data_IF_105926956561
#
_entry.id   IF_105926956561
#
_cell.length_a   1.000
_cell.length_b   1.000
_cell.length_c   1.000
_cell.angle_alpha   90.00
_cell.angle_beta   90.00
_cell.angle_gamma   90.00
#
_symmetry.space_group_name_H-M   'P 1'
#
loop_
_entity.id
_entity.type
_entity.pdbx_description
1 polymer ?
#
# COMPACT_ATOMS: atom_id res chain seq x y z
N UNK A 1 51.50 3.97 23.31
CA UNK A 1 52.30 4.87 22.92
C UNK A 1 53.57 4.80 21.50
N UNK A 2 53.25 5.35 20.88
CA UNK A 2 54.26 5.04 19.55
C UNK A 2 53.36 3.34 19.07
N UNK A 3 52.17 4.06 18.02
CA UNK A 3 51.82 3.74 16.78
C UNK A 3 50.76 3.66 16.21
N UNK A 4 50.13 5.12 16.57
CA UNK A 4 48.72 5.60 15.91
C UNK A 4 48.90 6.53 14.82
N UNK A 5 50.54 7.20 14.04
CA UNK A 5 50.56 8.17 13.74
C UNK A 5 50.88 8.31 12.06
N UNK A 6 50.84 7.05 11.31
CA UNK A 6 50.93 6.76 10.40
C UNK A 6 50.07 6.51 8.79
N UNK A 7 48.48 6.30 9.61
CA UNK A 7 47.52 5.55 9.18
C UNK A 7 46.64 7.21 8.04
N UNK A 8 46.97 8.43 8.62
CA UNK A 8 46.46 9.80 8.20
C UNK A 8 47.01 10.20 6.80
N UNK A 9 48.34 9.82 6.48
CA UNK A 9 49.02 10.65 5.51
C UNK A 9 48.55 9.80 3.94
N UNK A 10 48.12 8.54 4.03
CA UNK A 10 47.67 8.34 2.87
C UNK A 10 46.45 8.44 2.23
N UNK A 11 45.51 8.87 2.53
CA UNK A 11 43.83 9.53 2.42
C UNK A 11 44.04 10.73 2.61
N UNK A 12 45.21 11.28 1.94
CA UNK A 12 45.03 12.88 1.17
C UNK A 12 45.67 12.99 0.07
N UNK A 13 46.30 11.92 -0.64
CA UNK A 13 47.55 12.24 -1.83
C UNK A 13 46.49 11.52 -2.73
N UNK A 14 45.26 11.36 -3.14
CA UNK A 14 44.42 10.65 -3.95
C UNK A 14 43.39 11.99 -4.35
N UNK A 15 43.76 13.09 -3.94
CA UNK A 15 42.50 14.34 -4.18
C UNK A 15 43.46 15.25 -5.26
N UNK A 16 43.64 15.26 -5.76
CA UNK A 16 44.58 15.85 -6.57
C UNK A 16 43.90 15.98 -8.19
N UNK A 17 43.27 17.29 -7.82
CA UNK A 17 42.31 17.68 -9.18
C UNK A 17 42.61 17.60 -10.66
N UNK A 18 42.54 16.74 -10.88
CA UNK A 18 42.48 16.48 -12.40
C UNK A 18 41.56 17.70 -13.42
N UNK A 19 41.72 18.73 -13.46
CA UNK A 19 40.10 19.70 -13.65
C UNK A 19 39.89 19.35 -14.97
N UNK A 20 38.47 19.02 -15.11
CA UNK A 20 38.11 18.85 -16.49
C UNK A 20 38.26 19.41 -17.72
N UNK A 21 38.45 18.58 -18.72
CA UNK A 21 38.64 19.16 -19.76
C UNK A 21 37.55 20.25 -20.44
N UNK A 22 38.29 21.71 -20.94
CA UNK A 22 37.24 22.66 -21.53
C UNK A 22 36.88 22.23 -22.44
N UNK A 23 35.07 21.92 -22.12
CA UNK A 23 34.02 21.47 -23.05
C UNK A 23 33.06 20.66 -23.00
N UNK A 24 33.13 20.41 -21.65
CA UNK A 24 32.01 18.69 -21.34
C UNK A 24 31.04 19.44 -20.04
N UNK A 25 29.75 19.88 -20.52
CA UNK A 25 28.78 20.39 -19.92
C UNK A 25 28.56 19.86 -18.26
N UNK A 26 28.88 20.62 -17.26
CA UNK A 26 28.67 20.32 -15.84
C UNK A 26 28.00 19.10 -15.40
N UNK A 27 28.51 18.07 -15.19
CA UNK A 27 28.04 17.24 -14.26
C UNK A 27 26.60 17.30 -13.50
N UNK A 28 25.26 16.72 -13.40
CA UNK A 28 24.15 17.34 -12.62
C UNK A 28 24.67 17.54 -11.31
N UNK A 29 25.39 16.28 -10.63
CA UNK A 29 25.62 16.59 -9.25
C UNK A 29 26.75 17.72 -9.04
N UNK A 30 27.30 18.04 -9.38
CA UNK A 30 28.00 18.79 -9.67
C UNK A 30 28.12 20.63 -9.52
N UNK A 31 26.54 20.80 -10.31
CA UNK A 31 25.62 21.57 -10.06
C UNK A 31 25.15 21.54 -8.72
N UNK A 32 24.55 20.93 -8.04
CA UNK A 32 24.09 20.37 -7.48
C UNK A 32 24.72 21.09 -6.00
N UNK A 33 26.27 20.71 -6.19
CA UNK A 33 26.89 20.63 -5.20
C UNK A 33 27.71 21.97 -5.12
N UNK A 34 27.61 22.27 -5.98
CA UNK A 34 28.00 24.50 -6.42
C UNK A 34 26.88 24.94 -5.69
N UNK A 35 25.21 24.50 -5.56
CA UNK A 35 24.54 25.43 -5.13
C UNK A 35 24.13 25.19 -3.45
N UNK A 36 25.07 24.00 -2.96
CA UNK A 36 25.00 23.90 -1.30
C UNK A 36 26.37 24.63 -0.66
N UNK A 37 26.78 25.53 -1.40
CA UNK A 37 27.98 26.53 -0.16
C UNK A 37 27.36 27.81 -0.38
N UNK A 38 26.35 28.10 -0.83
CA UNK A 38 25.92 29.73 0.20
C UNK A 38 24.50 29.88 0.76
N UNK A 39 24.77 29.02 2.25
CA UNK A 39 24.36 28.43 3.14
C UNK A 39 23.22 28.89 3.89
N UNK A 40 22.45 30.05 2.84
CA UNK A 40 20.93 30.65 3.62
C UNK A 40 20.72 31.31 2.02
N UNK A 41 20.46 30.37 0.85
CA UNK A 41 19.47 30.64 0.17
C UNK A 41 18.19 30.13 0.94
N UNK A 42 17.39 31.05 1.39
CA UNK A 42 16.26 30.98 2.58
C UNK A 42 15.66 29.91 2.18
N UNK A 43 15.42 28.61 3.07
CA UNK A 43 14.75 27.63 2.69
C UNK A 43 13.37 27.64 1.99
N UNK A 44 12.90 28.40 2.19
CA UNK A 44 11.48 28.83 1.52
C UNK A 44 11.89 29.22 0.14
N UNK A 45 12.90 29.53 -0.50
CA UNK A 45 13.45 29.56 -1.72
C UNK A 45 13.46 28.85 -2.87
N UNK A 46 13.88 27.72 -1.68
CA UNK A 46 14.76 26.22 -2.19
C UNK A 46 12.97 25.58 -2.11
N UNK A 47 12.04 25.55 -0.79
CA UNK A 47 10.74 24.91 -1.53
C UNK A 47 10.12 25.78 -2.48
N UNK A 48 10.13 26.91 -2.97
CA UNK A 48 9.43 27.22 -3.83
C UNK A 48 9.80 27.09 -4.79
N UNK A 49 11.11 26.94 -5.24
CA UNK A 49 12.18 26.36 -6.61
C UNK A 49 11.57 24.88 -6.63
N UNK A 50 11.47 23.92 -5.55
CA UNK A 50 10.75 22.58 -6.02
C UNK A 50 9.56 22.75 -6.35
N UNK A 51 8.55 23.38 -5.47
CA UNK A 51 6.96 23.60 -5.85
C UNK A 51 6.88 23.59 -7.45
N UNK A 52 7.58 25.15 -7.87
CA UNK A 52 7.66 25.03 -9.32
C UNK A 52 8.31 23.73 -9.97
N UNK A 53 9.50 23.28 -9.76
CA UNK A 53 9.82 22.22 -10.92
C UNK A 53 8.59 20.84 -10.48
N UNK A 54 8.21 21.10 -9.41
CA UNK A 54 7.24 19.84 -9.83
C UNK A 54 6.07 20.04 -10.03
N UNK A 55 5.72 21.05 -10.46
CA UNK A 55 4.37 21.68 -10.98
C UNK A 55 4.57 21.64 -12.33
N UNK A 56 5.86 21.57 -12.93
CA UNK A 56 6.09 21.58 -14.26
C UNK A 56 5.44 20.04 -14.81
N UNK A 57 5.61 19.06 -13.89
CA UNK A 57 5.39 17.87 -13.98
C UNK A 57 4.43 17.45 -15.68
N UNK A 58 5.30 16.43 -16.47
CA UNK A 58 3.86 16.23 -17.53
C UNK A 58 3.14 15.23 -17.33
N UNK A 59 3.42 14.29 -16.35
CA UNK A 59 3.18 13.11 -15.77
C UNK A 59 3.32 12.09 -15.07
N UNK A 60 2.36 11.54 -14.18
CA UNK A 60 2.96 10.75 -12.71
C UNK A 60 4.68 10.23 -12.69
N UNK A 61 5.30 10.22 -13.52
CA UNK A 61 6.73 9.43 -13.56
C UNK A 61 7.49 10.37 -13.06
N UNK A 62 6.77 11.37 -14.12
CA UNK A 62 7.82 12.53 -14.43
C UNK A 62 7.70 13.26 -12.66
N UNK A 63 6.78 13.34 -12.58
CA UNK A 63 6.23 14.08 -11.08
C UNK A 63 6.94 13.41 -10.22
N UNK A 64 7.25 11.91 -10.07
CA UNK A 64 7.89 11.12 -9.09
C UNK A 64 9.43 11.46 -9.50
N UNK A 65 10.33 11.48 -10.35
CA UNK A 65 11.68 12.12 -10.52
C UNK A 65 11.91 12.93 -10.04
N UNK A 66 10.85 14.09 -10.60
CA UNK A 66 11.41 15.64 -10.12
C UNK A 66 11.19 15.81 -8.61
N UNK A 67 10.54 15.60 -8.14
CA UNK A 67 9.83 15.28 -6.41
C UNK A 67 11.17 14.54 -5.87
N UNK A 68 11.62 13.10 -6.72
CA UNK A 68 12.95 12.79 -5.92
C UNK A 68 14.28 13.59 -5.98
N UNK A 69 14.42 14.81 -7.08
CA UNK A 69 15.81 15.17 -7.35
C UNK A 69 15.61 16.93 -6.79
N UNK A 70 14.62 17.11 -6.50
CA UNK A 70 14.42 18.54 -5.78
C UNK A 70 13.87 18.58 -3.92
N UNK A 71 13.04 17.51 -3.65
CA UNK A 71 12.83 17.84 -2.49
C UNK A 71 14.05 16.80 -1.31
N UNK A 72 14.46 17.56 -0.69
CA UNK A 72 15.43 16.87 -0.04
C UNK A 72 14.96 16.13 1.55
N UNK A 73 15.81 15.58 2.49
CA UNK A 73 15.43 14.39 3.47
C UNK A 73 14.69 15.22 4.74
N UNK A 74 15.64 16.56 4.71
CA UNK A 74 15.12 16.75 6.14
C UNK A 74 14.42 17.60 5.88
N UNK A 75 13.10 17.91 4.85
CA UNK A 75 11.98 18.08 4.68
C UNK A 75 10.95 17.07 5.12
N UNK A 76 11.41 15.78 4.81
CA UNK A 76 10.32 14.64 5.37
C UNK A 76 10.00 14.85 6.94
N UNK A 77 10.80 15.34 7.80
CA UNK A 77 10.71 14.57 9.02
C UNK A 77 9.89 14.77 9.71
N UNK A 78 8.37 15.49 9.18
CA UNK A 78 7.28 16.32 9.72
C UNK A 78 6.17 15.59 9.07
N UNK A 79 6.68 14.97 7.70
CA UNK A 79 5.34 15.01 6.40
C UNK A 79 5.25 13.15 6.82
N UNK A 80 3.79 12.88 6.83
CA UNK A 80 3.44 11.88 6.80
C UNK A 80 3.48 11.16 5.75
N UNK A 81 4.42 9.93 5.78
CA UNK A 81 4.39 9.06 4.27
C UNK A 81 2.71 8.61 3.78
N UNK A 82 2.42 8.75 2.56
CA UNK A 82 1.45 8.48 1.76
C UNK A 82 1.42 7.11 1.98
N UNK A 83 0.75 5.95 2.21
CA UNK A 83 0.54 4.66 2.40
C UNK A 83 0.32 4.43 0.81
N UNK A 84 1.41 3.15 0.38
CA UNK A 84 1.31 2.56 -1.05
C UNK A 84 1.47 0.91 -1.34
N UNK A 85 0.61 1.19 -2.26
CA UNK A 85 0.11 -0.46 -2.68
C UNK A 85 0.38 -0.55 -4.29
N UNK A 86 0.57 -1.85 -4.45
CA UNK A 86 0.88 -1.95 -6.14
C UNK A 86 0.33 -1.35 -7.36
N UNK A 87 -1.11 -1.15 -7.27
CA UNK A 87 -2.06 -0.12 -7.91
C UNK A 87 -1.72 1.19 -7.86
N UNK A 88 -1.24 1.84 -6.14
CA UNK A 88 -0.71 3.02 -6.70
C UNK A 88 0.49 3.31 -7.44
N UNK A 89 1.20 2.68 -7.28
CA UNK A 89 2.80 2.24 -7.96
C UNK A 89 2.68 2.00 -9.62
N UNK A 90 1.39 1.41 -9.39
CA UNK A 90 1.37 1.10 -11.10
C UNK A 90 0.40 2.84 -12.23
N UNK A 91 -0.23 3.29 -10.91
CA UNK A 91 -0.74 4.75 -11.71
C UNK A 91 0.03 5.72 -11.63
N UNK A 92 1.58 5.31 -10.86
CA UNK A 92 1.91 6.61 -11.28
C UNK A 92 3.14 6.22 -12.41
N UNK A 93 3.05 5.03 -13.34
CA UNK A 93 3.76 4.63 -14.40
C UNK A 93 5.27 4.23 -14.19
N UNK A 94 5.31 4.05 -12.76
CA UNK A 94 6.98 3.72 -12.11
C UNK A 94 7.60 2.52 -13.03
N UNK A 95 6.27 1.11 -13.12
CA UNK A 95 6.66 -0.24 -13.47
C UNK A 95 6.23 -0.67 -14.88
N UNK A 96 5.42 -0.24 -15.71
CA UNK A 96 4.78 -1.47 -17.01
C UNK A 96 5.33 -0.49 -17.97
N UNK A 97 6.32 -1.54 -18.81
CA UNK A 97 6.46 -0.91 -20.28
C UNK A 97 7.84 -0.92 -20.36
N UNK A 98 8.81 0.09 -19.83
CA UNK A 98 10.00 1.00 -20.51
C UNK A 98 10.95 0.10 -20.58
N UNK A 99 11.55 -1.14 -19.74
CA UNK A 99 12.45 -1.95 -20.75
C UNK A 99 12.14 -3.25 -20.94
N UNK A 100 10.68 -3.85 -21.28
CA UNK A 100 10.17 -5.02 -21.96
C UNK A 100 10.65 -4.95 -23.32
N UNK A 101 11.55 -5.68 -23.85
CA UNK A 101 12.28 -6.44 -24.29
C UNK A 101 14.33 -6.45 -25.21
N UNK A 102 14.50 -5.52 -23.75
CA UNK A 102 15.55 -5.79 -23.37
C UNK A 102 16.27 -7.64 -22.90
N UNK A 103 17.33 -7.63 -23.63
CA UNK A 103 17.51 -9.16 -23.45
C UNK A 103 18.59 -8.70 -21.98
N UNK A 104 18.59 -7.48 -21.15
CA UNK A 104 18.94 -7.20 -19.91
C UNK A 104 19.11 -7.95 -18.64
N UNK A 105 19.37 -8.18 -17.74
CA UNK A 105 19.14 -8.12 -16.27
C UNK A 105 18.21 -7.04 -15.99
N UNK A 106 18.40 -5.69 -16.20
CA UNK A 106 17.11 -5.40 -16.05
C UNK A 106 15.88 -5.55 -16.63
N UNK A 107 15.68 -5.95 -18.13
CA UNK A 107 14.26 -6.15 -18.72
C UNK A 107 13.79 -7.46 -17.80
N UNK A 108 14.79 -8.82 -17.31
CA UNK A 108 13.78 -9.46 -16.50
C UNK A 108 13.34 -9.19 -15.39
N UNK A 109 14.29 -8.52 -14.74
CA UNK A 109 13.56 -7.80 -13.34
C UNK A 109 12.12 -7.25 -13.85
N UNK A 110 11.99 -6.59 -15.02
CA UNK A 110 10.09 -6.20 -15.14
C UNK A 110 9.91 -7.07 -15.42
N UNK A 111 10.16 -7.96 -15.98
CA UNK A 111 8.97 -9.14 -16.72
C UNK A 111 8.61 -9.67 -15.01
N UNK A 112 10.02 -10.26 -14.17
CA UNK A 112 9.16 -10.42 -13.14
C UNK A 112 8.76 -10.02 -12.14
N UNK A 113 8.39 -8.47 -12.35
CA UNK A 113 7.81 -7.50 -11.19
C UNK A 113 6.50 -7.61 -11.85
N UNK A 114 6.47 -7.71 -13.00
CA UNK A 114 5.18 -8.17 -13.75
C UNK A 114 4.17 -8.95 -13.78
N UNK A 115 4.93 -10.05 -14.22
CA UNK A 115 4.35 -11.35 -13.30
C UNK A 115 3.72 -11.48 -11.89
N UNK A 116 4.52 -11.10 -10.99
CA UNK A 116 4.27 -10.82 -9.68
C UNK A 116 2.80 -9.85 -9.56
N UNK A 117 2.86 -9.09 -9.80
CA UNK A 117 1.41 -8.03 -10.07
C UNK A 117 0.64 -8.56 -10.39
N UNK A 118 0.75 -9.28 -11.19
CA UNK A 118 -0.44 -10.55 -12.11
C UNK A 118 -0.97 -11.46 -11.13
N UNK A 119 0.42 -12.01 -10.51
CA UNK A 119 0.06 -13.21 -9.40
C UNK A 119 -0.59 -12.77 -8.02
N UNK A 120 -0.02 -11.63 -7.89
CA UNK A 120 -0.87 -11.06 -6.49
C UNK A 120 -2.38 -10.38 -7.23
N UNK A 121 -2.64 -10.04 -7.74
CA UNK A 121 -4.23 -9.25 -8.29
C UNK A 121 -4.62 -10.75 -8.29
N UNK A 122 -4.57 -12.20 -8.74
CA UNK A 122 -5.17 -13.25 -9.30
C UNK A 122 -5.34 -13.72 -7.49
N UNK A 123 -4.39 -13.83 -6.91
CA UNK A 123 -4.19 -14.43 -5.73
C UNK A 123 -5.65 -13.31 -4.75
N UNK A 124 -5.44 -12.17 -5.07
CA UNK A 124 -6.53 -11.56 -3.91
C UNK A 124 -7.75 -11.58 -4.90
N UNK A 125 -8.08 -11.37 -5.98
CA UNK A 125 -9.56 -11.86 -6.19
C UNK A 125 -10.05 -13.66 -6.10
N UNK A 126 -9.13 -14.15 -6.21
CA UNK A 126 -9.55 -16.04 -6.30
C UNK A 126 -9.64 -16.83 -4.60
N UNK A 127 -8.41 -15.95 -4.08
CA UNK A 127 -7.97 -16.57 -2.91
C UNK A 127 -9.03 -16.80 -1.82
N UNK A 128 -9.16 -14.90 -1.04
CA UNK A 128 -10.44 -15.41 0.10
C UNK A 128 -11.70 -15.67 -0.98
N UNK A 129 -12.43 -15.82 -1.88
CA UNK A 129 -13.84 -16.21 -2.22
C UNK A 129 -13.18 -17.69 -2.16
N UNK A 130 -12.16 -19.06 -2.67
CA UNK A 130 -12.23 -19.71 -2.66
C UNK A 130 -11.85 -20.37 -1.19
N UNK A 131 -11.49 -19.62 -0.39
CA UNK A 131 -10.96 -20.18 1.08
C UNK A 131 -12.84 -20.63 1.79
N UNK A 132 -13.86 -19.65 1.49
CA UNK A 132 -15.21 -19.38 2.16
C UNK A 132 -15.98 -20.31 1.43
N UNK A 133 -15.74 -20.32 -0.08
CA UNK A 133 -16.42 -21.86 -0.71
C UNK A 133 -16.05 -22.92 -0.73
N UNK A 134 -14.39 -23.29 0.08
CA UNK A 134 -13.98 -24.49 0.20
C UNK A 134 -14.48 -25.15 1.72
N UNK A 135 -14.62 -24.21 2.41
CA UNK A 135 -15.09 -24.12 3.58
C UNK A 135 -16.75 -24.62 3.85
N UNK A 136 -17.20 -24.16 2.81
CA UNK A 136 -18.97 -24.17 2.44
C UNK A 136 -19.44 -25.66 2.01
N UNK A 137 -18.71 -25.61 0.76
CA UNK A 137 -18.55 -26.37 -0.44
C UNK A 137 -18.33 -27.46 -0.57
N UNK A 138 -16.93 -27.83 0.06
CA UNK A 138 -15.31 -28.40 0.26
C UNK A 138 -14.83 -28.56 -1.41
N UNK A 139 -15.16 -27.60 -1.78
CA UNK A 139 -14.42 -27.16 -3.41
C UNK A 139 -12.82 -27.25 -3.21
N UNK A 140 -12.34 -28.04 -3.87
CA UNK A 140 -10.57 -28.37 -3.63
C UNK A 140 -10.61 -29.12 -2.23
N UNK A 141 -11.19 -29.03 -1.74
CA UNK A 141 -10.69 -30.19 -0.29
C UNK A 141 -11.03 -31.74 -0.34
N UNK A 142 -10.09 -32.46 0.40
CA UNK A 142 -10.45 -33.64 0.43
C UNK A 142 -11.79 -34.26 1.33
N UNK A 143 -12.83 -34.89 0.95
CA UNK A 143 -14.13 -35.39 1.92
C UNK A 143 -13.44 -35.41 2.94
N UNK A 144 -12.55 -35.68 3.90
CA UNK A 144 -12.55 -35.94 5.21
C UNK A 144 -12.05 -34.57 5.71
N UNK A 145 -11.56 -33.70 4.86
CA UNK A 145 -11.61 -32.12 5.70
C UNK A 145 -12.93 -31.15 5.77
N UNK A 146 -13.52 -31.93 5.08
CA UNK A 146 -14.69 -31.07 4.71
C UNK A 146 -15.53 -30.72 6.24
N UNK A 147 -16.01 -29.39 6.16
CA UNK A 147 -16.95 -28.61 7.45
C UNK A 147 -18.52 -29.74 7.13
N UNK A 148 -18.81 -30.50 8.15
CA UNK A 148 -20.38 -30.84 8.05
C UNK A 148 -20.84 -30.08 9.26
N UNK A 149 -21.49 -29.00 7.87
CA UNK A 149 -22.20 -27.93 8.19
C UNK A 149 -23.63 -28.86 8.27
N UNK A 150 -24.28 -29.81 7.92
CA UNK A 150 -25.14 -30.67 8.42
C UNK A 150 -24.88 -30.64 9.80
N UNK A 151 -24.32 -30.89 10.77
CA UNK A 151 -24.10 -31.02 12.01
C UNK A 151 -24.69 -29.78 12.81
N UNK A 152 -25.03 -28.96 12.13
CA UNK A 152 -24.98 -27.53 12.70
C UNK A 152 -26.72 -27.28 12.88
N UNK A 153 -26.92 -28.27 13.88
CA UNK A 153 -28.64 -28.03 14.39
C UNK A 153 -29.20 -26.98 14.99
N UNK A 154 -28.33 -25.78 15.95
CA UNK A 154 -28.58 -25.07 16.74
C UNK A 154 -27.57 -24.59 17.34
N UNK A 155 -28.09 -22.86 17.56
CA UNK A 155 -26.62 -22.84 18.43
C UNK A 155 -26.52 -22.92 19.91
N UNK A 156 -25.21 -23.88 20.34
CA UNK A 156 -25.10 -24.54 21.44
C UNK A 156 -23.65 -23.89 22.26
N UNK A 157 -23.27 -23.90 23.44
CA UNK A 157 -22.37 -23.39 24.41
C UNK A 157 -21.31 -24.68 24.47
N UNK A 158 -21.59 -26.08 23.99
CA UNK A 158 -20.86 -27.06 24.38
C UNK A 158 -19.70 -27.13 24.16
N UNK A 159 -18.90 -26.54 23.46
CA UNK A 159 -17.74 -25.98 22.89
C UNK A 159 -16.73 -25.66 23.94
N UNK A 160 -17.95 -24.88 24.86
CA UNK A 160 -16.96 -23.79 25.89
C UNK A 160 -16.36 -24.97 27.07
N UNK A 161 -17.03 -26.00 27.01
CA UNK A 161 -16.97 -27.33 28.46
C UNK A 161 -15.44 -27.73 27.80
N UNK A 162 -15.01 -27.64 26.06
CA UNK A 162 -14.14 -28.87 26.03
C UNK A 162 -12.65 -27.79 25.41
N UNK A 163 -13.15 -26.58 25.22
CA UNK A 163 -12.26 -25.65 24.39
C UNK A 163 -12.25 -24.15 24.56
N UNK A 164 -12.44 -23.79 26.13
CA UNK A 164 -12.43 -22.80 26.33
C UNK A 164 -11.33 -22.05 25.81
N UNK A 165 -10.60 -22.03 26.18
CA UNK A 165 -8.87 -20.98 25.88
C UNK A 165 -9.34 -20.99 24.11
N UNK A 166 -9.08 -21.97 23.35
CA UNK A 166 -8.83 -21.59 21.59
C UNK A 166 -10.37 -20.87 21.26
N UNK A 167 -11.65 -20.91 22.34
CA UNK A 167 -12.57 -20.06 21.43
C UNK A 167 -12.21 -18.34 22.07
N UNK A 168 -11.76 -18.53 23.46
CA UNK A 168 -11.81 -16.65 23.70
C UNK A 168 -10.65 -16.01 22.92
N UNK A 169 -9.87 -16.87 22.46
CA UNK A 169 -8.52 -16.52 21.25
C UNK A 169 -9.21 -16.14 20.13
N UNK A 170 -10.40 -16.97 19.45
CA UNK A 170 -10.41 -16.93 18.22
C UNK A 170 -11.64 -15.46 18.36
N UNK A 171 -12.65 -15.77 19.30
CA UNK A 171 -13.73 -14.14 19.73
C UNK A 171 -12.49 -13.05 19.30
N UNK A 172 -11.42 -13.25 20.26
CA UNK A 172 -10.38 -12.16 20.54
C UNK A 172 -10.05 -11.34 19.06
N UNK A 173 -9.52 -12.15 18.68
CA UNK A 173 -8.77 -12.67 17.24
C UNK A 173 -9.45 -11.81 15.93
N UNK A 174 -10.64 -12.86 16.20
CA UNK A 174 -11.88 -12.03 15.33
C UNK A 174 -12.20 -10.59 15.18
N UNK A 175 -12.03 -10.60 16.42
CA UNK A 175 -12.46 -8.69 17.28
C UNK A 175 -11.45 -7.80 16.54
N UNK A 176 -10.25 -8.40 16.87
CA UNK A 176 -9.17 -7.35 16.40
C UNK A 176 -8.97 -7.25 14.92
N UNK A 177 -9.29 -8.62 13.99
CA UNK A 177 -9.12 -9.07 13.03
C UNK A 177 -10.28 -7.53 11.76
N UNK A 178 -11.41 -8.07 12.87
CA UNK A 178 -12.58 -7.19 11.64
C UNK A 178 -12.30 -5.08 12.08
N UNK A 179 -11.64 -4.99 13.57
CA UNK A 179 -11.17 -3.62 13.54
C UNK A 179 -10.45 -3.18 13.24
N UNK A 180 -8.96 -4.21 12.66
CA UNK A 180 -8.05 -3.87 11.70
C UNK A 180 -8.74 -3.37 10.72
N UNK A 181 -9.37 -4.49 9.70
CA UNK A 181 -9.98 -4.08 8.77
C UNK A 181 -10.85 -2.85 8.49
N UNK A 182 -11.34 -2.64 9.55
CA UNK A 182 -12.04 -1.51 9.29
C UNK A 182 -11.17 -0.16 9.52
N UNK A 183 -9.90 0.10 10.19
CA UNK A 183 -9.17 1.18 10.27
C UNK A 183 -8.34 0.79 8.74
N UNK A 184 -7.98 -0.24 8.14
CA UNK A 184 -7.29 -0.31 7.25
C UNK A 184 -8.01 0.39 5.96
N UNK A 185 -9.85 0.14 5.91
CA UNK A 185 -10.37 0.53 4.88
C UNK A 185 -10.54 2.10 5.27
N UNK A 186 -10.47 2.97 6.35
CA UNK A 186 -10.56 4.61 6.59
C UNK A 186 -8.97 4.56 6.05
N UNK A 187 -7.61 4.26 6.52
CA UNK A 187 -6.81 4.88 5.82
C UNK A 187 -6.70 4.96 4.47
N UNK A 188 -6.99 3.85 3.43
CA UNK A 188 -6.84 3.61 2.45
C UNK A 188 -8.17 4.77 1.70
N UNK A 189 -9.40 5.45 2.36
CA UNK A 189 -10.06 6.15 1.83
C UNK A 189 -9.29 7.30 1.94
N UNK A 190 -8.78 7.94 2.84
CA UNK A 190 -7.56 8.81 3.36
C UNK A 190 -6.47 9.22 2.19
N UNK A 191 -5.48 7.94 2.01
CA UNK A 191 -4.87 7.68 1.16
C UNK A 191 -5.26 7.83 -0.80
N UNK A 192 -6.22 7.45 -1.03
CA UNK A 192 -6.80 7.44 -2.05
C UNK A 192 -7.37 8.86 -2.43
N UNK A 193 -8.07 9.70 -1.54
CA UNK A 193 -8.56 10.87 -1.90
C UNK A 193 -7.06 11.81 -2.03
N UNK A 194 -5.94 11.29 -1.12
CA UNK A 194 -4.63 12.63 -1.12
C UNK A 194 -3.75 12.27 -2.96
N UNK A 195 -4.04 10.67 -3.24
CA UNK A 195 -3.60 10.72 -4.70
C UNK A 195 -4.17 11.25 -5.43
N UNK A 196 -5.25 10.94 -5.58
CA UNK A 196 -6.70 11.19 -6.21
C UNK A 196 -6.38 13.55 -6.77
N UNK A 197 -6.27 13.49 -5.47
CA UNK A 197 -6.71 14.71 -5.29
C UNK A 197 -4.76 15.61 -6.16
N UNK A 198 -3.65 14.72 -5.93
CA UNK A 198 -2.56 15.28 -6.42
C UNK A 198 -2.65 14.87 -8.38
N UNK A 199 -3.42 13.86 -8.32
CA UNK A 199 -3.95 13.68 -9.70
C UNK A 199 -4.57 14.69 -10.58
N UNK A 200 -5.50 15.21 -10.22
CA UNK A 200 -6.41 16.02 -10.22
C UNK A 200 -5.45 17.48 -10.66
N UNK A 201 -5.08 17.58 -9.36
CA UNK A 201 -3.83 18.70 -9.77
C UNK A 201 -2.96 18.94 -10.55
N UNK A 202 -2.10 18.13 -10.81
CA UNK A 202 -1.49 17.67 -12.09
C UNK A 202 -2.03 17.82 -13.42
N UNK A 203 -3.23 17.51 -13.58
CA UNK A 203 -4.00 17.68 -14.77
C UNK A 203 -4.74 19.45 -14.98
N UNK A 204 -5.02 19.55 -13.95
CA UNK A 204 -5.00 20.98 -13.57
C UNK A 204 -3.95 21.56 -14.29
N UNK A 205 -3.03 21.69 -14.12
CA UNK A 205 -1.73 22.85 -14.37
C UNK A 205 -1.20 22.38 -15.55
N UNK A 206 -1.54 21.12 -15.79
CA UNK A 206 -0.92 20.81 -17.47
C UNK A 206 -1.95 20.31 -18.26
N UNK A 207 -3.00 20.31 -18.50
CA UNK A 207 -4.03 20.20 -19.34
C UNK A 207 -3.50 18.80 -20.34
N UNK A 208 -2.26 19.10 -20.59
CA UNK A 208 -1.67 18.16 -22.08
C UNK A 208 -1.21 16.75 -21.17
N UNK A 209 -1.11 16.74 -19.64
CA UNK A 209 -0.61 15.36 -19.14
C UNK A 209 -1.85 14.55 -19.25
N UNK A 210 -1.54 13.28 -19.20
CA UNK A 210 -2.61 12.12 -19.44
C UNK A 210 -1.91 11.50 -18.52
N UNK A 211 -2.92 11.20 -17.70
CA UNK A 211 -2.70 10.06 -16.25
C UNK A 211 -3.25 8.70 -16.61
N UNK A 212 -2.82 7.94 -17.82
CA UNK A 212 -3.56 6.84 -18.20
C UNK A 212 -3.65 5.65 -16.82
N UNK A 213 -2.74 6.34 -16.00
CA UNK A 213 -2.65 5.51 -14.59
C UNK A 213 -3.87 5.72 -13.39
N UNK A 214 -5.02 6.51 -13.73
CA UNK A 214 -6.10 6.37 -12.87
C UNK A 214 -6.96 5.40 -12.75
N UNK A 215 -6.78 4.67 -13.67
CA UNK A 215 -7.43 3.21 -13.77
C UNK A 215 -7.61 2.52 -12.68
N UNK A 216 -5.80 2.54 -12.99
CA UNK A 216 -5.30 1.12 -11.69
C UNK A 216 -5.63 1.56 -9.92
N UNK A 217 -5.97 3.52 -10.17
CA UNK A 217 -6.72 3.70 -8.58
C UNK A 217 -8.21 3.24 -8.06
N UNK A 218 -8.42 3.10 -9.33
CA UNK A 218 -10.06 2.76 -9.05
C UNK A 218 -10.03 1.18 -8.96
N UNK A 219 -8.99 0.53 -10.07
CA UNK A 219 -8.54 -1.11 -9.89
C UNK A 219 -8.45 -1.65 -8.33
N UNK A 220 -7.67 -0.75 -7.63
CA UNK A 220 -6.82 -1.12 -6.30
C UNK A 220 -8.04 -0.84 -5.32
N UNK A 221 -8.88 0.15 -5.07
CA UNK A 221 -9.66 0.65 -4.54
C UNK A 221 -10.70 -0.70 -4.53
N UNK A 222 -11.49 -1.07 -5.35
CA UNK A 222 -12.36 -2.06 -5.46
C UNK A 222 -11.53 -3.51 -5.12
N UNK A 223 -10.59 -3.96 -5.54
CA UNK A 223 -10.03 -5.09 -5.08
C UNK A 223 -9.45 -5.15 -3.92
N UNK A 224 -9.26 -4.26 -3.04
CA UNK A 224 -9.32 -3.69 -1.34
C UNK A 224 -10.25 -3.92 -0.84
N UNK A 225 -11.48 -3.15 -1.20
CA UNK A 225 -12.72 -3.76 -0.38
C UNK A 225 -13.25 -5.44 -1.08
N UNK A 226 -12.85 -5.52 -2.01
CA UNK A 226 -13.10 -7.09 -2.21
C UNK A 226 -12.15 -8.15 -1.45
N UNK A 227 -11.13 -8.14 -1.16
CA UNK A 227 -10.21 -8.84 -0.78
C UNK A 227 -10.90 -8.60 0.93
N UNK A 228 -11.21 -7.48 1.26
CA UNK A 228 -11.49 -7.07 3.05
C UNK A 228 -12.82 -8.06 3.31
N UNK A 229 -14.01 -7.83 1.98
CA UNK A 229 -15.20 -8.45 2.41
C UNK A 229 -15.07 -9.79 2.65
N UNK A 230 -13.95 -10.58 2.06
CA UNK A 230 -14.06 -11.36 1.81
C UNK A 230 -13.28 -12.61 2.68
N UNK A 231 -12.48 -11.67 3.16
CA UNK A 231 -11.40 -11.99 4.82
C UNK A 231 -11.81 -11.66 5.57
N UNK A 232 -13.49 -11.02 5.98
CA UNK A 232 -13.93 -11.11 7.28
C UNK A 232 -14.78 -11.81 7.55
N UNK A 233 -14.98 -12.16 6.10
CA UNK A 233 -16.22 -13.80 6.52
C UNK A 233 -15.29 -15.04 6.65
N UNK A 234 -14.14 -14.87 5.90
CA UNK A 234 -13.34 -16.21 6.04
C UNK A 234 -12.74 -16.31 7.48
N UNK A 235 -12.50 -14.79 8.06
CA UNK A 235 -12.12 -15.17 9.45
C UNK A 235 -13.10 -16.03 10.57
N UNK A 236 -14.28 -16.05 10.33
CA UNK A 236 -15.60 -16.73 11.02
C UNK A 236 -15.25 -18.33 10.86
N UNK A 237 -15.33 -18.44 9.48
CA UNK A 237 -14.95 -19.71 9.48
C UNK A 237 -14.24 -20.86 10.00
N UNK A 238 -12.90 -19.64 9.18
CA UNK A 238 -11.24 -20.24 9.25
C UNK A 238 -10.93 -20.13 11.12
N UNK A 239 -10.84 -19.36 11.58
CA UNK A 239 -10.35 -18.47 12.79
C UNK A 239 -11.09 -19.42 14.03
N UNK A 240 -12.62 -18.96 13.28
CA UNK A 240 -13.83 -19.74 14.46
C UNK A 240 -13.92 -21.27 14.51
N UNK A 241 -13.46 -21.91 13.06
CA UNK A 241 -13.30 -23.35 12.76
C UNK A 241 -12.48 -23.73 13.68
N UNK A 242 -10.75 -23.28 14.14
CA UNK A 242 -10.12 -23.66 14.94
C UNK A 242 -10.17 -24.37 16.15
N UNK A 243 -9.34 -25.57 16.33
CA UNK A 243 -9.46 -26.48 17.31
C UNK A 243 -8.81 -26.62 18.83
N UNK A 244 -7.54 -25.77 17.76
CA UNK A 244 -6.40 -25.80 19.05
C UNK A 244 -6.02 -24.15 19.17
N UNK A 245 -5.63 -23.63 20.06
CA UNK A 245 -5.09 -22.53 20.22
C UNK A 245 -3.70 -22.23 18.95
N UNK A 246 -3.22 -22.77 18.90
CA UNK A 246 -1.89 -22.83 17.91
C UNK A 246 -2.70 -22.60 16.76
N UNK A 247 -3.76 -23.02 15.74
CA UNK A 247 -4.18 -23.14 14.45
C UNK A 247 -5.05 -22.21 14.56
N UNK A 248 -5.29 -21.66 15.63
CA UNK A 248 -6.40 -20.42 15.45
C UNK A 248 -5.33 -18.87 15.42
N UNK A 249 -4.42 -18.98 15.96
CA UNK A 249 -3.31 -18.08 15.26
C UNK A 249 -2.41 -18.19 14.30
N UNK A 250 -2.13 -19.65 13.89
CA UNK A 250 -1.82 -19.48 12.63
C UNK A 250 -2.46 -18.93 11.18
N UNK A 251 -3.89 -19.42 11.70
CA UNK A 251 -4.82 -19.26 10.65
C UNK A 251 -5.09 -17.89 10.67
N UNK A 252 -5.43 -16.59 11.51
CA UNK A 252 -4.97 -15.71 11.55
C UNK A 252 -3.89 -14.50 11.35
N UNK A 253 -2.86 -15.36 10.98
CA UNK A 253 -1.20 -14.87 10.70
C UNK A 253 -1.38 -15.17 9.27
N UNK A 254 -2.60 -16.67 8.30
CA UNK A 254 -2.45 -16.09 7.45
C UNK A 254 -3.60 -15.51 6.72
N UNK A 255 -4.65 -15.51 7.20
CA UNK A 255 -5.66 -14.04 6.74
C UNK A 255 -5.23 -12.83 6.60
N UNK A 256 -3.68 -12.58 7.40
CA UNK A 256 -3.67 -11.12 7.64
C UNK A 256 -2.44 -10.92 6.45
N UNK A 257 -2.01 -12.27 5.89
CA UNK A 257 -1.25 -12.15 5.09
C UNK A 257 -2.06 -12.00 3.69
N UNK A 258 -2.96 -12.68 3.03
CA UNK A 258 -3.63 -12.31 2.36
C UNK A 258 -4.27 -11.08 2.18
N UNK A 259 -4.37 -10.31 2.77
CA UNK A 259 -5.36 -8.79 3.43
C UNK A 259 -4.37 -8.30 3.11
N UNK A 260 -2.50 -8.15 3.20
CA UNK A 260 -1.88 -7.00 2.92
C UNK A 260 -1.09 -7.44 1.66
N UNK A 261 -1.28 -8.08 0.83
CA UNK A 261 -0.35 -9.11 -0.05
C UNK A 261 -0.15 -7.59 -1.26
N UNK A 262 -1.25 -6.82 -1.48
CA UNK A 262 -1.08 -5.99 -2.32
C UNK A 262 -0.49 -4.83 -1.26
N UNK A 263 0.19 -4.50 -0.32
CA UNK A 263 0.74 -3.67 0.43
C UNK A 263 2.44 -3.77 0.12
N UNK A 264 3.12 -2.11 -0.27
CA UNK A 264 4.23 -1.89 -0.43
C UNK A 264 5.36 -2.92 0.72
N UNK A 265 4.86 -2.55 1.96
CA UNK A 265 5.41 -3.13 3.25
C UNK A 265 5.38 -4.71 3.60
N UNK A 266 4.63 -5.61 2.64
CA UNK A 266 4.56 -6.89 2.77
C UNK A 266 5.44 -7.33 2.37
N UNK A 267 5.12 -8.68 2.79
CA UNK A 267 6.32 -9.74 3.00
C UNK A 267 7.03 -10.39 1.49
N UNK A 268 5.94 -9.60 0.36
CA UNK A 268 5.71 -10.10 -1.20
C UNK A 268 6.77 -9.31 -2.02
N UNK A 269 8.35 -9.08 -2.13
CA UNK A 269 9.12 -8.18 -2.25
C UNK A 269 9.54 -8.23 -3.78
N UNK A 270 8.46 -8.07 -4.30
CA UNK A 270 8.47 -7.52 -5.71
C UNK A 270 8.36 -6.13 -6.02
N UNK A 271 7.98 -5.67 -5.33
CA UNK A 271 8.27 -4.08 -4.85
C UNK A 271 8.91 -3.84 -3.60
N UNK A 272 9.79 -3.00 -4.06
CA UNK A 272 10.71 -2.76 -3.42
C UNK A 272 9.96 -1.41 -2.51
N UNK A 273 10.33 -1.09 -1.35
CA UNK A 273 9.99 0.33 -0.48
C UNK A 273 9.82 1.64 -1.26
N UNK A 274 11.69 1.75 -1.73
CA UNK A 274 12.14 2.45 -2.96
C UNK A 274 11.51 2.89 -4.10
N UNK A 275 10.38 1.73 -4.38
CA UNK A 275 9.80 1.69 -5.40
C UNK A 275 8.60 3.32 -5.48
N UNK A 276 8.27 3.05 -4.01
CA UNK A 276 7.15 4.05 -3.57
C UNK A 276 7.79 5.32 -2.42
N UNK A 277 7.63 6.49 -3.47
CA UNK A 277 8.24 7.72 -2.43
C UNK A 277 7.26 8.01 -1.48
N UNK A 278 6.55 7.81 -0.36
CA UNK A 278 5.51 7.70 0.24
C UNK A 278 5.62 9.03 0.96
N UNK A 279 6.83 9.62 1.86
CA UNK A 279 7.16 10.42 2.06
C UNK A 279 7.23 12.23 1.05
N UNK A 280 7.88 11.72 0.28
CA UNK A 280 7.89 13.22 -1.02
C UNK A 280 6.68 13.18 -1.81
N UNK A 281 5.55 11.94 -1.74
CA UNK A 281 4.42 12.49 -2.30
C UNK A 281 3.23 12.90 -1.39
N UNK A 282 3.40 12.74 0.10
CA UNK A 282 3.46 13.25 0.78
C UNK A 282 3.24 15.05 1.47
N UNK A 283 4.55 14.92 0.93
CA UNK A 283 5.28 16.58 0.60
C UNK A 283 4.33 17.01 -0.39
N UNK A 284 4.18 16.83 -1.43
CA UNK A 284 3.72 17.23 -2.62
C UNK A 284 2.33 17.66 -2.35
N UNK A 285 1.58 16.27 -1.75
CA UNK A 285 0.15 16.94 -1.29
C UNK A 285 -0.12 18.06 -0.15
N UNK A 286 0.85 17.99 1.08
CA UNK A 286 0.55 18.97 1.71
C UNK A 286 1.15 20.64 1.45
N UNK A 287 1.98 20.32 0.62
CA UNK A 287 2.90 21.67 0.43
C UNK A 287 2.51 22.37 -1.37
N UNK A 288 2.14 21.39 -2.49
CA UNK A 288 1.58 21.59 -3.13
C UNK A 288 0.54 21.71 -3.81
N UNK A 289 -0.53 20.74 -3.24
CA UNK A 289 -1.97 20.36 -3.64
C UNK A 289 -2.73 21.60 -2.71
N UNK A 290 -2.89 20.93 -1.53
CA UNK A 290 -3.18 21.66 -0.48
C UNK A 290 -3.41 22.83 -0.22
N UNK A 291 -2.35 23.38 -0.38
CA UNK A 291 -2.27 24.99 0.06
C UNK A 291 -2.92 25.82 -1.45
N UNK A 292 -2.34 24.86 -2.36
CA UNK A 292 -3.41 25.81 -3.52
C UNK A 292 -4.46 25.23 -3.99
N UNK A 293 -5.13 24.57 -3.78
CA UNK A 293 -6.67 24.52 -3.59
C UNK A 293 -7.38 25.52 -2.64
N UNK A 294 -6.78 25.83 -1.38
CA UNK A 294 -7.45 27.12 -0.46
C UNK A 294 -7.14 28.26 -0.49
N UNK A 295 -5.75 28.38 -1.51
CA UNK A 295 -5.81 29.56 -1.86
C UNK A 295 -7.26 30.57 -2.36
N UNK A 296 -7.72 31.47 -1.41
CA UNK A 296 -8.98 32.00 -1.59
C UNK A 296 -8.72 33.21 -2.71
N UNK A 297 -9.79 33.02 -3.78
CA UNK A 297 -9.93 33.96 -4.84
C UNK A 297 -9.24 33.39 -6.41
N UNK A 298 -8.51 32.18 -6.04
CA UNK A 298 -8.62 31.13 -7.07
C UNK A 298 -10.15 30.62 -7.67
N UNK A 299 -10.63 31.01 -8.83
CA UNK A 299 -12.03 30.46 -8.93
C UNK A 299 -12.27 29.12 -9.66
N UNK A 300 -11.18 28.65 -9.41
CA UNK A 300 -10.66 27.51 -10.17
C UNK A 300 -11.52 26.50 -9.66
N UNK A 301 -12.88 26.08 -10.38
CA UNK A 301 -14.01 25.56 -10.29
C UNK A 301 -13.68 24.22 -9.90
N UNK A 302 -14.35 23.42 -8.65
CA UNK A 302 -13.89 22.23 -8.29
C UNK A 302 -13.78 21.52 -9.34
N UNK A 303 -12.75 20.44 -9.39
CA UNK A 303 -12.79 19.57 -10.45
C UNK A 303 -13.99 18.51 -10.28
N UNK A 304 -15.32 18.48 -11.46
CA UNK A 304 -15.99 17.62 -10.66
C UNK A 304 -15.61 16.35 -10.75
N UNK A 305 -15.81 15.63 -9.75
CA UNK A 305 -15.86 14.52 -9.28
C UNK A 305 -16.98 13.95 -10.43
N UNK A 306 -16.25 12.93 -11.02
CA UNK A 306 -16.83 11.67 -11.53
C UNK A 306 -17.70 10.79 -10.68
N UNK A 307 -19.03 10.22 -11.79
CA UNK A 307 -19.48 9.17 -10.94
C UNK A 307 -18.88 8.20 -10.34
N UNK A 308 -17.88 7.93 -11.21
CA UNK A 308 -16.94 6.60 -10.50
C UNK A 308 -16.69 7.03 -9.14
N UNK A 309 -15.86 7.84 -8.88
CA UNK A 309 -15.20 8.73 -7.93
C UNK A 309 -16.25 9.04 -6.50
N UNK A 310 -17.78 8.98 -6.49
CA UNK A 310 -18.67 8.72 -5.70
C UNK A 310 -19.06 7.04 -5.98
N UNK A 311 -19.01 6.25 -6.43
CA UNK A 311 -19.02 4.79 -6.15
C UNK A 311 -18.35 4.46 -5.85
N UNK A 312 -17.23 4.77 -5.84
CA UNK A 312 -15.35 3.92 -5.37
C UNK A 312 -15.61 4.54 -3.65
N UNK A 313 -15.56 5.50 -3.55
CA UNK A 313 -16.50 6.12 -2.10
C UNK A 313 -17.35 5.64 -1.51
N UNK A 314 -18.30 5.13 -1.84
CA UNK A 314 -19.65 4.46 -1.76
C UNK A 314 -19.34 3.31 -1.31
N UNK A 315 -18.58 2.60 -2.39
CA UNK A 315 -18.10 1.17 -1.95
C UNK A 315 -17.01 1.14 -0.73
N UNK A 316 -16.53 1.72 -0.48
CA UNK A 316 -15.63 1.50 0.37
C UNK A 316 -15.99 2.41 2.25
N UNK A 317 -16.69 3.23 1.92
CA UNK A 317 -17.15 2.92 3.06
C UNK A 317 -18.45 2.32 3.20
N UNK A 318 -19.45 1.87 2.55
CA UNK A 318 -20.29 0.65 2.89
C UNK A 318 -19.19 -0.95 3.33
N UNK A 319 -17.94 -0.83 2.72
CA UNK A 319 -16.92 -1.90 3.07
C UNK A 319 -16.41 -1.78 4.61
N UNK A 320 -16.25 -0.30 5.28
CA UNK A 320 -15.93 0.02 6.68
C UNK A 320 -17.08 -0.06 7.62
N UNK A 321 -18.08 -0.01 7.28
CA UNK A 321 -19.23 -0.19 7.95
C UNK A 321 -19.84 -1.55 7.92
N UNK A 322 -19.72 -2.05 6.94
CA UNK A 322 -19.56 -3.50 7.03
C UNK A 322 -18.57 -4.36 7.82
N UNK A 323 -17.32 -3.63 8.04
CA UNK A 323 -16.39 -4.24 8.72
C UNK A 323 -16.96 -4.54 10.45
N UNK A 324 -17.31 -2.84 10.70
CA UNK A 324 -17.66 -2.63 12.05
C UNK A 324 -19.24 -3.02 12.01
N UNK A 325 -20.06 -3.16 11.27
CA UNK A 325 -20.87 -4.38 11.45
C UNK A 325 -20.70 -6.13 12.21
N UNK A 326 -19.44 -6.64 11.54
CA UNK A 326 -19.10 -7.45 11.59
C UNK A 326 -17.94 -7.81 12.80
N UNK A 327 -17.19 -6.80 13.09
CA UNK A 327 -16.77 -6.61 14.76
C UNK A 327 -17.43 -6.95 15.75
N UNK A 328 -18.67 -6.65 15.75
CA UNK A 328 -19.55 -7.11 16.90
C UNK A 328 -20.18 -8.39 16.44
N UNK A 329 -20.50 -8.96 15.32
CA UNK A 329 -21.58 -9.83 14.92
C UNK A 329 -20.96 -10.86 14.78
N UNK A 330 -20.23 -11.16 14.19
CA UNK A 330 -19.06 -12.84 14.26
C UNK A 330 -18.18 -12.95 15.71
N UNK A 331 -17.81 -12.61 16.62
CA UNK A 331 -17.73 -12.68 17.64
C UNK A 331 -18.80 -13.18 18.90
N UNK A 332 -19.76 -12.62 18.31
CA UNK A 332 -21.18 -13.18 19.16
C UNK A 332 -21.24 -14.77 18.36
N UNK A 333 -21.89 -15.03 17.10
CA UNK A 333 -21.54 -16.24 16.35
C UNK A 333 -20.69 -16.96 16.57
N UNK A 334 -19.43 -16.67 16.89
CA UNK A 334 -18.19 -18.23 17.23
C UNK A 334 -18.68 -18.06 18.60
N UNK A 335 -19.14 -17.33 19.54
CA UNK A 335 -19.46 -17.97 20.97
C UNK A 335 -20.34 -18.78 21.02
N UNK A 336 -21.27 -18.78 19.98
CA UNK A 336 -22.46 -20.22 20.49
C UNK A 336 -22.72 -20.79 18.89
N UNK A 337 -21.28 -21.10 18.27
CA UNK A 337 -21.50 -22.17 16.73
C UNK A 337 -20.66 -22.82 17.72
N UNK A 338 -20.93 -24.33 17.52
CA UNK A 338 -20.53 -25.55 18.14
C UNK A 338 -19.46 -26.24 17.05
N UNK A 339 -18.91 -25.52 17.11
CA UNK A 339 -17.46 -25.78 15.66
C UNK A 339 -16.66 -27.17 15.70
N UNK A 340 -16.70 -27.92 17.28
CA UNK A 340 -16.61 -29.42 17.29
C UNK A 340 -17.30 -30.38 16.82
N UNK A 341 -18.80 -30.02 16.47
CA UNK A 341 -19.41 -30.74 16.01
C UNK A 341 -19.33 -30.75 14.59
N UNK A 342 -18.96 -29.62 13.82
CA UNK A 342 -18.53 -28.84 12.49
C UNK A 342 -17.55 -29.40 11.64
N UNK A 343 -16.39 -29.16 12.46
CA UNK A 343 -15.10 -29.53 12.05
C UNK A 343 -14.53 -31.03 12.19
N UNK A 344 -14.22 -31.77 11.33
CA UNK A 344 -13.92 -32.78 11.60
C UNK A 344 -12.65 -33.07 12.57
N UNK A 345 -12.95 -34.11 13.52
CA UNK A 345 -11.21 -34.52 14.54
C UNK A 345 -10.19 -34.83 13.61
#
# INVERSE_FOLDING_TARGET
MADAAAGDRLLQQCVRHSAPPPGEPPNEASRASLLFSHDTSSRKDQEEYAKKVISEAENGRDLLQRAEAVIMEDWLANTRALPGNVYRITAFGKHIGHNFGECSSMGWRAIARLCGFVMVMLVQWCAPPAICMSTRYAWGMDIKQRFMWENFDHLDTSDWRHIALTKFLAISLVFIFCLHSMYTVLDEIDGWHQVDAIFRYLQRITPSCHLPGEKYLYLGAVTNSWVIFWCVLDAYVVIGGSLSPKDCVMDSLGLFFLFNLDDVSGDVTFVSEDAWPGKRLGWVYENVVMKNYHAEGASLEEPKHTGCDNAVRALQYLTAVYCGVMAVVLPILIAFTPFRKIVPN
#
